data_IF_632396208653
#
_entry.id   IF_632396208653
#
_cell.length_a   1.000
_cell.length_b   1.000
_cell.length_c   1.000
_cell.angle_alpha   90.00
_cell.angle_beta   90.00
_cell.angle_gamma   90.00
#
_symmetry.space_group_name_H-M   'P 1'
#
loop_
_entity.id
_entity.type
_entity.pdbx_description
1 polymer ?
#
# COMPACT_ATOMS: atom_id res chain seq x y z
N UNK A 1 -2.17 -1.05 -5.50
CA UNK A 1 -2.73 0.48 -5.66
C UNK A 1 -1.54 1.02 -5.76
N UNK A 2 -2.41 2.23 -6.93
CA UNK A 2 -1.48 3.54 -6.95
C UNK A 2 -0.67 3.24 -8.19
N UNK A 3 -0.36 1.92 -9.03
CA UNK A 3 -0.04 2.00 -10.09
C UNK A 3 -1.27 1.86 -11.16
N UNK A 4 -1.29 2.39 -12.26
CA UNK A 4 -2.71 2.16 -13.03
C UNK A 4 -2.20 1.00 -14.36
N UNK A 5 -3.37 0.21 -14.67
CA UNK A 5 -3.24 -1.02 -15.13
C UNK A 5 -3.11 -0.37 -16.42
N UNK A 6 -3.51 0.70 -16.92
CA UNK A 6 -3.45 1.14 -18.53
C UNK A 6 -3.03 2.36 -18.35
N UNK A 7 -3.15 3.41 -19.87
CA UNK A 7 -2.90 4.72 -19.95
C UNK A 7 -4.09 5.40 -18.78
N UNK A 8 -3.76 6.32 -18.21
CA UNK A 8 -5.00 6.95 -17.41
C UNK A 8 -5.33 8.20 -18.77
N UNK A 9 -6.34 8.17 -19.53
CA UNK A 9 -6.94 8.91 -20.27
C UNK A 9 -7.56 10.15 -19.41
N UNK A 10 -7.77 11.37 -19.84
CA UNK A 10 -8.44 12.50 -18.88
C UNK A 10 -8.91 13.65 -20.21
N UNK A 11 -10.43 13.70 -19.81
CA UNK A 11 -11.38 14.45 -20.31
C UNK A 11 -10.89 15.75 -19.97
N UNK A 12 -11.15 16.91 -21.15
CA UNK A 12 -10.49 17.72 -21.15
C UNK A 12 -11.14 18.89 -19.80
N UNK A 13 -12.65 18.48 -19.52
CA UNK A 13 -13.79 19.21 -18.56
C UNK A 13 -12.42 18.77 -17.41
N UNK A 14 -11.86 17.30 -17.12
CA UNK A 14 -11.12 17.32 -16.19
C UNK A 14 -9.77 17.57 -15.58
N UNK A 15 -9.09 18.27 -16.71
CA UNK A 15 -8.03 18.91 -16.84
C UNK A 15 -8.29 20.29 -16.42
N UNK A 16 -9.32 20.63 -16.87
CA UNK A 16 -9.67 22.35 -16.62
C UNK A 16 -9.74 22.43 -15.18
N UNK A 17 -10.16 21.31 -14.35
CA UNK A 17 -10.45 21.65 -13.14
C UNK A 17 -9.52 21.87 -12.40
N UNK A 18 -7.89 20.94 -12.63
CA UNK A 18 -6.90 20.98 -11.97
C UNK A 18 -5.90 22.65 -12.05
N UNK A 19 -6.43 22.93 -13.50
CA UNK A 19 -5.77 24.29 -13.74
C UNK A 19 -6.51 25.24 -13.03
N UNK A 20 -8.16 25.49 -13.16
CA UNK A 20 -8.74 26.48 -12.75
C UNK A 20 -8.99 26.14 -11.14
N UNK A 21 -8.60 25.15 -10.65
CA UNK A 21 -8.83 24.93 -8.95
C UNK A 21 -7.48 24.99 -8.30
N UNK A 22 -6.24 25.38 -9.03
CA UNK A 22 -5.05 24.76 -8.96
C UNK A 22 -4.22 23.88 -8.09
N UNK A 23 -4.80 22.48 -8.93
CA UNK A 23 -4.59 20.89 -7.96
C UNK A 23 -2.90 20.82 -8.29
N UNK A 24 -2.86 20.17 -6.84
CA UNK A 24 -1.34 19.92 -6.89
C UNK A 24 -1.78 18.63 -7.41
N UNK A 25 -0.78 17.95 -8.04
CA UNK A 25 -0.40 16.30 -8.68
C UNK A 25 0.60 15.85 -8.14
N UNK A 26 0.70 15.06 -7.14
CA UNK A 26 2.09 14.62 -6.46
C UNK A 26 1.95 12.88 -7.07
N UNK A 27 3.67 12.35 -8.17
CA UNK A 27 3.17 10.91 -7.37
C UNK A 27 3.70 10.80 -6.74
N UNK A 28 3.77 9.76 -5.91
CA UNK A 28 4.73 8.67 -5.01
C UNK A 28 5.26 7.46 -6.04
N UNK A 29 6.67 7.00 -5.52
CA UNK A 29 7.21 5.73 -5.85
C UNK A 29 7.77 5.25 -4.71
N UNK A 30 6.99 4.22 -4.03
CA UNK A 30 7.54 3.73 -3.25
C UNK A 30 7.98 4.47 -1.76
N UNK A 31 8.64 3.72 -1.13
CA UNK A 31 9.14 4.83 0.13
C UNK A 31 10.55 4.84 -0.34
N UNK A 32 11.08 5.72 1.07
CA UNK A 32 12.42 6.41 0.83
C UNK A 32 13.43 5.98 2.35
N UNK A 33 14.47 5.35 1.66
CA UNK A 33 15.37 4.82 2.66
C UNK A 33 16.43 5.51 2.47
N UNK A 34 16.68 6.59 3.34
CA UNK A 34 18.03 7.13 2.93
C UNK A 34 18.89 7.64 4.08
N UNK A 35 18.70 6.55 5.52
CA UNK A 35 19.40 6.79 6.35
C UNK A 35 18.80 7.85 7.33
N UNK A 36 18.24 8.49 6.76
CA UNK A 36 18.06 9.71 7.79
C UNK A 36 16.61 9.37 8.74
N UNK A 37 16.78 10.34 9.86
CA UNK A 37 15.70 9.94 10.92
C UNK A 37 14.46 10.23 10.33
N UNK A 38 14.20 10.95 9.48
CA UNK A 38 13.04 11.46 8.81
C UNK A 38 12.63 10.92 7.52
N UNK A 39 13.31 9.73 7.12
CA UNK A 39 12.84 8.54 6.42
C UNK A 39 11.18 7.51 6.83
N UNK A 40 10.92 7.28 5.55
CA UNK A 40 9.45 6.45 5.70
C UNK A 40 9.77 5.09 6.82
N UNK A 41 10.99 5.06 6.69
CA UNK A 41 11.25 3.67 7.73
C UNK A 41 11.58 3.72 9.39
N UNK A 42 12.04 4.71 9.57
CA UNK A 42 11.94 5.68 10.90
C UNK A 42 10.76 5.85 11.57
N UNK A 43 10.45 6.41 10.44
CA UNK A 43 8.59 7.39 10.87
C UNK A 43 8.12 6.33 11.26
N UNK A 44 7.79 5.00 10.40
CA UNK A 44 7.09 3.86 10.24
C UNK A 44 7.58 3.24 11.63
N UNK A 45 8.76 2.69 12.16
CA UNK A 45 9.48 2.37 13.22
C UNK A 45 9.25 2.99 14.65
N UNK A 46 8.64 4.22 14.75
CA UNK A 46 8.71 5.54 15.40
C UNK A 46 7.52 4.66 16.01
N UNK A 47 5.97 5.29 15.04
CA UNK A 47 4.61 5.37 15.32
C UNK A 47 4.53 3.73 15.53
N UNK A 48 5.10 2.45 15.59
CA UNK A 48 4.73 1.21 16.07
C UNK A 48 5.24 1.15 17.36
N UNK A 49 6.66 1.68 17.82
CA UNK A 49 7.21 1.71 18.98
C UNK A 49 6.25 2.82 20.30
N UNK A 50 5.51 3.55 19.52
CA UNK A 50 4.84 4.25 20.62
C UNK A 50 3.16 3.96 20.30
N UNK A 51 2.75 2.74 19.60
CA UNK A 51 1.46 2.39 19.86
C UNK A 51 0.95 3.32 18.98
N UNK A 52 1.13 3.97 17.73
CA UNK A 52 0.20 4.96 17.14
C UNK A 52 -0.69 4.35 16.49
N UNK A 53 0.04 3.33 15.39
CA UNK A 53 -0.36 2.48 14.59
C UNK A 53 -0.37 1.26 14.75
N UNK A 54 -1.53 0.38 14.33
CA UNK A 54 -1.55 -1.26 14.75
C UNK A 54 -1.85 -1.84 13.26
N UNK A 55 -0.89 -2.13 12.10
CA UNK A 55 -0.65 -2.96 11.19
C UNK A 55 -1.51 -3.77 11.49
N UNK A 56 -0.73 -4.90 11.78
CA UNK A 56 -1.32 -6.21 12.77
C UNK A 56 -2.92 -6.30 12.66
N UNK A 57 -3.62 -5.59 12.83
CA UNK A 57 -5.01 -5.74 12.38
C UNK A 57 -5.41 -5.90 11.06
N UNK A 58 -4.70 -5.79 10.08
CA UNK A 58 -4.65 -5.66 8.77
C UNK A 58 -4.40 -7.49 8.15
N UNK A 59 -4.13 -7.97 8.65
CA UNK A 59 -3.40 -9.33 8.82
C UNK A 59 -4.83 -9.82 9.08
N UNK A 60 -5.10 -10.70 7.87
CA UNK A 60 -6.24 -11.48 7.62
C UNK A 60 -6.36 -13.15 7.11
N UNK A 61 -4.95 -13.53 7.11
CA UNK A 61 -4.20 -14.65 7.00
C UNK A 61 -3.24 -15.06 7.75
N UNK A 62 -3.04 -15.91 8.42
CA UNK A 62 -1.54 -16.14 8.76
C UNK A 62 -2.05 -18.31 8.84
N UNK A 63 -0.33 -18.25 8.00
CA UNK A 63 -0.40 -19.31 7.40
C UNK A 63 1.22 -19.99 7.82
N UNK A 64 1.30 -21.21 8.46
CA UNK A 64 2.01 -21.82 8.49
C UNK A 64 3.13 -21.87 6.65
N UNK A 65 4.07 -21.84 6.49
CA UNK A 65 4.86 -21.71 5.52
C UNK A 65 4.56 -22.80 4.33
N UNK A 66 4.33 -23.86 4.95
CA UNK A 66 3.46 -24.75 3.87
C UNK A 66 2.25 -24.45 3.32
N UNK A 67 1.96 -23.59 3.68
CA UNK A 67 0.48 -22.64 3.17
C UNK A 67 0.26 -21.44 2.53
N UNK A 68 1.73 -21.21 1.84
CA UNK A 68 2.21 -19.71 1.41
C UNK A 68 1.30 -20.22 -0.04
N UNK A 69 1.52 -21.60 -0.83
CA UNK A 69 0.90 -21.65 -2.23
C UNK A 69 -0.61 -20.75 -1.85
N UNK A 70 -1.21 -21.48 -1.33
CA UNK A 70 -2.86 -21.28 -0.75
C UNK A 70 -2.90 -19.98 -0.60
N UNK A 71 -2.48 -19.20 0.28
CA UNK A 71 -1.91 -17.86 0.78
C UNK A 71 -2.00 -16.84 -0.75
N UNK A 72 -1.09 -16.87 -1.33
CA UNK A 72 -1.12 -16.28 -2.62
C UNK A 72 -1.77 -17.16 -3.84
N UNK A 73 -2.71 -17.86 -4.41
CA UNK A 73 -4.06 -18.60 -4.72
C UNK A 73 -5.10 -17.71 -3.74
N UNK A 74 -5.03 -17.47 -2.57
CA UNK A 74 -6.45 -16.22 -2.31
C UNK A 74 -6.35 -14.98 -3.33
N UNK A 75 -4.96 -14.25 -2.90
CA UNK A 75 -4.60 -12.73 -3.28
C UNK A 75 -4.57 -12.70 -4.78
N UNK A 76 -4.52 -13.94 -5.91
CA UNK A 76 -4.29 -13.84 -7.59
C UNK A 76 -5.95 -14.25 -7.77
N UNK A 77 -6.46 -15.12 -7.10
CA UNK A 77 -7.85 -15.46 -7.68
C UNK A 77 -9.12 -14.73 -7.10
N UNK A 78 -8.79 -14.05 -5.89
CA UNK A 78 -9.82 -13.56 -5.00
C UNK A 78 -10.74 -13.74 -4.59
N UNK A 79 -10.08 -15.12 -3.96
CA UNK A 79 -11.38 -16.11 -3.78
C UNK A 79 -12.27 -15.56 -2.12
N UNK A 80 -11.30 -15.29 -1.79
CA UNK A 80 -12.08 -14.75 -0.10
C UNK A 80 -11.66 -13.11 -0.14
N UNK A 81 -12.55 -12.94 1.02
CA UNK A 81 -12.05 -11.51 1.53
C UNK A 81 -10.75 -11.48 2.77
N UNK A 82 -9.73 -10.80 1.74
CA UNK A 82 -8.45 -10.35 2.23
C UNK A 82 -7.77 -9.13 2.43
N UNK A 83 -7.01 -8.84 3.16
CA UNK A 83 -6.20 -8.01 4.00
C UNK A 83 -4.87 -7.95 3.61
N UNK A 84 -4.30 -8.35 4.55
CA UNK A 84 -2.69 -8.71 4.12
C UNK A 84 -2.97 -10.38 5.21
N UNK A 85 -2.22 -11.12 3.71
CA UNK A 85 -1.91 -12.45 4.32
C UNK A 85 -0.44 -12.93 4.65
N UNK A 86 0.27 -13.57 6.13
CA UNK A 86 1.55 -13.45 5.96
C UNK A 86 1.59 -15.02 6.42
N UNK A 87 3.02 -15.26 6.37
CA UNK A 87 3.48 -16.64 6.87
C UNK A 87 3.88 -16.04 7.92
N UNK A 88 3.51 -17.84 9.19
CA UNK A 88 3.95 -17.92 10.89
C UNK A 88 4.91 -18.71 10.76
N UNK A 89 6.29 -18.14 11.23
CA UNK A 89 7.00 -19.87 11.68
C UNK A 89 7.04 -19.80 12.97
#
# INVERSE_FOLDING_TARGET
MGNPASDVIMDKAVYWKVLRRQLTLKGIWNSSYTHSRDDDWHYCLKRLSEGQIHPEHFITHRLALSGLERGLLIMRDKTEAYGKVMTVG
#
